data_IF_346107578145
#
_entry.id   IF_346107578145
#
_cell.length_a   1.000
_cell.length_b   1.000
_cell.length_c   1.000
_cell.angle_alpha   90.00
_cell.angle_beta   90.00
_cell.angle_gamma   90.00
#
_symmetry.space_group_name_H-M   'P 1'
#
loop_
_entity.id
_entity.type
_entity.pdbx_description
1 polymer ?
#
# COMPACT_ATOMS: atom_id res chain seq x y z
N UNK A 1 -11.81 2.72 2.15
CA UNK A 1 -12.57 1.78 2.71
C UNK A 1 -13.18 0.30 2.73
N UNK A 2 -12.59 0.04 1.20
CA UNK A 2 -12.62 -0.97 0.61
C UNK A 2 -10.96 -2.37 1.17
N UNK A 3 -10.03 -1.81 0.70
CA UNK A 3 -8.69 -2.38 1.67
C UNK A 3 -8.76 -2.87 3.03
N UNK A 4 -9.25 -1.93 3.31
CA UNK A 4 -9.59 -1.65 4.88
C UNK A 4 -10.16 -3.37 5.25
N UNK A 5 -11.76 -3.31 4.74
CA UNK A 5 -12.75 -4.61 4.85
C UNK A 5 -11.81 -5.53 4.78
N UNK A 6 -11.30 -5.97 3.21
CA UNK A 6 -10.92 -7.26 2.36
C UNK A 6 -9.68 -7.34 3.55
N UNK A 7 -8.50 -6.48 4.53
CA UNK A 7 -7.61 -6.93 5.08
C UNK A 7 -8.37 -7.62 6.51
N UNK A 8 -9.33 -6.83 7.13
CA UNK A 8 -9.98 -7.36 8.18
C UNK A 8 -10.71 -8.81 8.00
N UNK A 9 -11.75 -8.83 6.40
CA UNK A 9 -12.01 -10.24 6.23
C UNK A 9 -10.92 -11.50 6.34
N UNK A 10 -9.69 -10.97 6.34
CA UNK A 10 -9.07 -12.21 5.78
C UNK A 10 -8.18 -12.23 7.26
N UNK A 11 -8.54 -11.65 8.49
CA UNK A 11 -8.08 -11.83 9.84
C UNK A 11 -6.39 -11.04 9.67
N UNK A 12 -6.01 -10.52 8.38
CA UNK A 12 -4.80 -9.53 8.64
C UNK A 12 -4.80 -8.52 9.30
N UNK A 13 -3.84 -8.11 10.44
CA UNK A 13 -3.73 -7.29 11.14
C UNK A 13 -3.01 -6.01 10.55
N UNK A 14 -3.41 -4.89 10.40
CA UNK A 14 -3.18 -3.87 9.61
C UNK A 14 -2.85 -2.28 10.98
N UNK A 15 -2.50 -1.22 10.35
CA UNK A 15 -2.23 -0.18 10.88
C UNK A 15 -2.93 0.98 9.60
N UNK A 16 -4.05 1.69 10.04
CA UNK A 16 -3.87 2.47 8.82
C UNK A 16 -3.67 4.11 9.31
N UNK A 17 -3.11 4.65 8.17
CA UNK A 17 -2.75 5.77 8.23
C UNK A 17 -1.02 6.00 9.11
N UNK A 18 -0.51 5.03 9.59
CA UNK A 18 0.65 5.35 10.45
C UNK A 18 1.77 6.23 10.18
N UNK A 19 2.28 6.59 11.18
CA UNK A 19 3.48 7.78 10.91
C UNK A 19 4.88 6.75 10.72
N UNK A 20 5.36 6.80 9.52
CA UNK A 20 6.56 6.55 9.07
C UNK A 20 7.51 7.69 8.75
N UNK A 21 8.36 7.39 10.13
CA UNK A 21 9.66 8.60 10.27
C UNK A 21 10.74 7.36 9.40
N UNK A 22 10.87 8.51 8.42
CA UNK A 22 12.18 8.15 7.72
C UNK A 22 12.81 9.25 7.46
N UNK A 23 14.45 9.35 7.32
CA UNK A 23 15.11 10.36 7.52
C UNK A 23 14.88 11.40 8.41
N UNK A 24 14.79 12.73 8.02
CA UNK A 24 14.00 13.76 9.22
C UNK A 24 12.52 14.23 8.53
N UNK A 25 11.76 13.22 7.77
CA UNK A 25 10.36 13.40 7.10
C UNK A 25 9.25 12.57 7.71
N UNK A 26 8.44 12.63 7.99
CA UNK A 26 7.37 12.44 8.39
C UNK A 26 6.62 11.55 6.75
N UNK A 27 6.16 10.29 6.85
CA UNK A 27 5.10 10.03 5.70
C UNK A 27 3.80 9.08 6.25
N UNK A 28 2.76 9.42 5.74
CA UNK A 28 2.12 8.10 6.10
C UNK A 28 1.88 7.43 5.13
N UNK A 29 1.85 6.32 4.94
CA UNK A 29 1.14 5.14 3.97
C UNK A 29 0.11 4.91 4.28
N UNK A 30 -1.29 4.30 3.45
CA UNK A 30 -2.69 3.98 3.65
C UNK A 30 -2.65 2.90 4.88
N UNK A 31 -1.92 1.99 4.25
CA UNK A 31 -1.95 0.83 5.43
C UNK A 31 -0.17 0.37 5.88
N UNK A 32 -0.28 0.47 6.88
CA UNK A 32 0.99 -0.94 6.99
C UNK A 32 0.62 -2.55 7.93
N UNK A 33 1.14 -3.21 7.24
CA UNK A 33 0.91 -5.02 7.44
C UNK A 33 2.10 -5.92 7.52
N UNK A 34 1.88 -6.11 9.42
CA UNK A 34 2.99 -7.09 9.60
C UNK A 34 2.86 -8.43 9.37
N UNK A 35 3.35 -9.04 8.39
CA UNK A 35 3.37 -10.13 8.02
C UNK A 35 4.28 -11.04 9.25
N UNK A 36 3.64 -11.47 9.80
CA UNK A 36 4.15 -12.68 11.10
C UNK A 36 4.58 -14.03 10.72
N UNK A 37 4.40 -14.01 9.51
CA UNK A 37 4.96 -15.90 8.84
C UNK A 37 6.02 -15.77 8.38
N UNK A 38 6.26 -14.29 7.51
CA UNK A 38 7.22 -13.65 6.74
C UNK A 38 8.20 -13.02 7.48
N UNK A 39 7.74 -12.42 8.69
CA UNK A 39 8.60 -11.25 8.79
C UNK A 39 8.76 -9.92 8.66
N UNK A 40 8.08 -9.88 7.33
CA UNK A 40 8.12 -8.67 6.21
C UNK A 40 6.77 -8.10 7.07
N UNK A 41 7.59 -6.32 6.99
CA UNK A 41 6.61 -5.52 7.46
C UNK A 41 6.57 -4.94 5.60
N UNK A 42 5.09 -5.01 5.59
CA UNK A 42 4.38 -4.52 4.08
C UNK A 42 3.42 -2.82 4.52
N UNK A 43 3.73 -2.02 3.68
CA UNK A 43 2.98 -1.19 3.55
C UNK A 43 2.34 -0.75 2.12
N UNK A 44 0.86 -0.46 2.60
CA UNK A 44 0.07 -0.48 0.88
C UNK A 44 -0.47 0.98 0.95
N UNK A 45 -0.14 1.69 -0.31
CA UNK A 45 -0.41 2.95 -1.18
C UNK A 45 -1.43 2.78 -1.89
N UNK A 46 -2.61 3.56 -2.12
CA UNK A 46 -3.60 3.60 -3.00
C UNK A 46 -3.85 4.93 -3.43
N UNK A 47 -3.80 4.82 -5.10
CA UNK A 47 -3.56 5.87 -5.76
C UNK A 47 -4.96 6.25 -6.70
N UNK A 48 -5.49 7.25 -6.09
CA UNK A 48 -6.63 7.34 -7.17
C UNK A 48 -6.88 8.31 -7.77
N UNK A 49 -6.10 9.37 -7.88
CA UNK A 49 -6.02 10.97 -8.38
C UNK A 49 -5.04 10.54 -9.53
N UNK A 50 -4.34 9.64 -10.34
CA UNK A 50 -3.67 9.87 -11.27
C UNK A 50 -3.55 10.57 -12.56
N UNK A 51 -4.93 10.88 -12.76
CA UNK A 51 -5.26 12.03 -13.83
C UNK A 51 -4.72 13.34 -13.69
N UNK A 52 -4.66 13.74 -12.16
CA UNK A 52 -4.07 14.62 -11.54
C UNK A 52 -2.67 14.87 -11.92
N UNK A 53 -1.93 15.48 -12.34
CA UNK A 53 -0.46 15.73 -12.76
C UNK A 53 0.45 16.17 -11.66
N UNK A 54 0.16 16.84 -10.98
CA UNK A 54 0.11 17.62 -9.50
C UNK A 54 0.11 16.17 -8.45
N UNK A 55 -0.75 15.58 -8.05
CA UNK A 55 -0.97 14.14 -7.58
C UNK A 55 0.05 13.36 -7.62
N UNK A 56 -0.03 13.04 -9.10
CA UNK A 56 0.96 12.32 -9.76
C UNK A 56 2.59 12.49 -9.52
N UNK A 57 2.88 13.63 -9.98
CA UNK A 57 4.16 14.01 -9.02
C UNK A 57 3.83 13.93 -7.49
N UNK A 58 3.51 14.01 -7.11
CA UNK A 58 3.92 14.24 -5.78
C UNK A 58 3.71 12.50 -4.94
N UNK A 59 3.26 11.59 -5.74
CA UNK A 59 3.27 10.04 -5.46
C UNK A 59 4.48 9.75 -6.23
N UNK A 60 4.84 9.80 -7.34
CA UNK A 60 6.13 9.71 -7.69
C UNK A 60 7.81 10.19 -7.14
N UNK A 61 7.44 11.06 -6.23
CA UNK A 61 8.25 11.70 -5.33
C UNK A 61 8.38 11.21 -3.81
N UNK A 62 6.78 10.60 -3.63
CA UNK A 62 6.87 9.74 -2.55
C UNK A 62 7.78 8.35 -2.53
N UNK A 63 7.32 7.91 -4.12
CA UNK A 63 7.68 6.53 -4.08
C UNK A 63 9.10 6.29 -4.73
N UNK A 64 9.83 7.51 -4.89
CA UNK A 64 11.41 7.50 -5.09
C UNK A 64 12.00 7.30 -3.62
N UNK A 65 11.70 8.22 -2.46
CA UNK A 65 11.60 8.56 -1.23
C UNK A 65 11.67 7.40 -0.67
N UNK A 66 10.52 6.37 -0.91
CA UNK A 66 10.32 4.95 -0.16
C UNK A 66 11.69 4.33 -0.85
N UNK A 67 11.68 3.90 -2.13
CA UNK A 67 12.81 3.50 -2.60
C UNK A 67 13.98 3.44 -2.45
N UNK A 68 14.13 4.67 -2.08
CA UNK A 68 15.93 5.34 -1.54
C UNK A 68 15.67 4.66 0.03
N UNK A 69 14.73 4.56 0.33
CA UNK A 69 14.70 4.18 2.33
C UNK A 69 14.51 3.09 2.26
N UNK A 70 14.54 1.71 1.28
CA UNK A 70 14.61 0.53 0.80
C UNK A 70 13.04 0.15 1.41
N UNK A 71 12.02 0.59 0.67
CA UNK A 71 10.47 0.42 0.91
C UNK A 71 10.44 0.40 -0.78
N UNK A 72 10.59 -1.01 -1.23
CA UNK A 72 10.24 -0.76 -3.11
C UNK A 72 9.00 -1.75 -3.23
N UNK A 73 8.52 -1.37 -4.39
CA UNK A 73 7.53 -1.60 -4.88
C UNK A 73 7.42 -3.49 -5.09
N UNK A 74 6.61 -4.37 -4.46
CA UNK A 74 6.49 -5.71 -4.94
C UNK A 74 7.57 -6.41 -4.23
N UNK A 75 8.64 -5.96 -3.18
CA UNK A 75 9.04 -6.29 -2.25
C UNK A 75 8.40 -6.34 -0.96
N UNK A 76 8.66 -5.02 -0.41
CA UNK A 76 7.47 -4.65 0.99
C UNK A 76 6.71 -3.06 0.71
N UNK A 77 6.37 -2.90 -0.34
CA UNK A 77 5.38 -2.22 -1.05
C UNK A 77 4.28 -2.44 -1.53
N UNK A 78 3.38 -2.65 -1.64
CA UNK A 78 1.90 -2.72 -2.38
C UNK A 78 1.57 -0.99 -3.09
N UNK A 79 1.00 -1.06 -4.46
CA UNK A 79 0.88 -0.35 -4.64
C UNK A 79 -0.57 -0.55 -5.47
N UNK A 80 -1.90 0.17 -5.37
CA UNK A 80 -2.90 0.40 -6.10
C UNK A 80 -3.46 1.04 -6.83
N UNK A 81 -3.84 1.49 -7.52
CA UNK A 81 -4.75 2.57 -8.14
C UNK A 81 -6.21 2.34 -8.72
N UNK A 82 -6.71 3.33 -8.75
CA UNK A 82 -7.82 3.37 -9.48
C UNK A 82 -8.36 3.27 -10.34
N UNK A 83 -9.84 2.64 -11.51
CA UNK A 83 -9.41 2.34 -12.66
C UNK A 83 -9.89 3.40 -13.28
N UNK A 84 -10.15 3.22 -14.73
CA UNK A 84 -10.40 4.44 -15.81
C UNK A 84 -11.86 5.16 -15.51
N UNK A 85 -12.47 4.62 -14.09
CA UNK A 85 -14.07 4.97 -13.83
C UNK A 85 -13.68 5.44 -12.09
N UNK A 86 -12.88 5.77 -11.72
CA UNK A 86 -12.38 6.00 -10.77
C UNK A 86 -13.01 5.32 -9.47
N UNK A 87 -13.00 4.15 -9.78
CA UNK A 87 -13.68 2.86 -8.58
C UNK A 87 -12.02 2.07 -8.20
N UNK A 88 -12.14 1.18 -7.30
CA UNK A 88 -11.11 0.50 -6.62
C UNK A 88 -11.82 -1.07 -7.08
N UNK A 89 -10.98 -1.62 -7.40
CA UNK A 89 -11.24 -2.98 -7.59
C UNK A 89 -10.50 -4.15 -6.85
N UNK A 90 -11.93 -4.23 -6.42
CA UNK A 90 -11.94 -5.40 -5.01
C UNK A 90 -11.32 -6.63 -5.07
N UNK A 91 -11.31 -7.08 -6.62
CA UNK A 91 -11.37 -8.71 -7.05
C UNK A 91 -9.46 -8.42 -7.11
N UNK A 92 -9.66 -7.76 -7.97
CA UNK A 92 -7.80 -6.81 -7.65
C UNK A 92 -6.93 -7.16 -5.83
N UNK A 93 -7.90 -6.56 -5.31
CA UNK A 93 -7.67 -6.14 -3.69
C UNK A 93 -7.50 -7.36 -3.02
N UNK A 94 -8.09 -8.42 -3.51
CA UNK A 94 -8.60 -9.90 -3.00
C UNK A 94 -7.34 -10.91 -3.36
N UNK A 95 -7.10 -10.83 -4.93
CA UNK A 95 -5.78 -11.52 -5.59
C UNK A 95 -4.60 -10.79 -4.51
N UNK A 96 -4.23 -9.54 -4.54
CA UNK A 96 -3.10 -9.16 -4.28
C UNK A 96 -2.82 -9.54 -2.69
N UNK A 97 -3.86 -9.78 -2.04
CA UNK A 97 -4.22 -10.21 -0.76
C UNK A 97 -3.82 -11.57 -0.82
N UNK A 98 -3.96 -12.23 -1.22
CA UNK A 98 -3.99 -13.94 -1.30
C UNK A 98 -2.47 -13.69 -2.22
N UNK A 99 -2.17 -13.57 -3.10
CA UNK A 99 -0.80 -13.61 -3.48
C UNK A 99 0.46 -12.84 -2.86
N UNK A 100 0.10 -11.97 -1.68
CA UNK A 100 1.28 -11.68 -0.77
C UNK A 100 0.83 -12.42 0.55
N UNK A 101 -0.36 -12.34 0.91
CA UNK A 101 -0.23 -12.71 2.58
C UNK A 101 -0.75 -14.07 2.69
N UNK A 102 -1.02 -14.94 1.94
CA UNK A 102 -2.17 -16.06 1.91
C UNK A 102 -1.04 -17.50 1.56
N UNK A 103 -0.35 -18.01 2.14
CA UNK A 103 0.17 -18.99 1.59
C UNK A 103 -0.54 -20.45 1.81
N UNK A 104 -0.46 -20.96 0.35
CA UNK A 104 -1.55 -22.45 0.35
C UNK A 104 -1.04 -23.72 1.36
#
# INVERSE_FOLDING_TARGET
MAIANALYYHHIDYEYEPELKLEDKIKRPDFKVEDYDTGVVWYWEHCGMMTDPQYRKRWEDKKKFYEKNGIVEGKNLIVTYDDENGGIDTELIEKIIKDTFDED
#
